data_IF_399401700232
#
_entry.id   IF_399401700232
#
_cell.length_a   1.000
_cell.length_b   1.000
_cell.length_c   1.000
_cell.angle_alpha   90.00
_cell.angle_beta   90.00
_cell.angle_gamma   90.00
#
_symmetry.space_group_name_H-M   'P 1'
#
loop_
_entity.id
_entity.type
_entity.pdbx_description
1 polymer ?
#
# COMPACT_ATOMS: atom_id res chain seq x y z
N UNK A 1 -16.74 20.01 15.91
CA UNK A 1 -15.33 19.29 15.79
C UNK A 1 -15.28 17.79 14.73
N UNK A 2 -16.14 16.86 15.29
CA UNK A 2 -16.30 15.77 15.04
C UNK A 2 -15.90 15.62 13.19
N UNK A 3 -17.07 16.31 12.86
CA UNK A 3 -17.55 16.48 11.15
C UNK A 3 -15.92 16.99 10.35
N UNK A 4 -15.40 17.84 11.37
CA UNK A 4 -14.05 18.15 10.48
C UNK A 4 -13.13 17.77 10.30
N UNK A 5 -12.66 16.58 11.09
CA UNK A 5 -11.80 15.39 11.93
C UNK A 5 -12.17 14.08 10.72
N UNK A 6 -13.85 13.50 10.50
CA UNK A 6 -14.02 13.30 9.01
C UNK A 6 -13.57 13.11 7.96
N UNK A 7 -14.03 14.48 7.17
CA UNK A 7 -13.72 15.01 6.16
C UNK A 7 -12.12 15.09 6.22
N UNK A 8 -11.61 16.00 6.52
CA UNK A 8 -9.84 15.86 6.26
C UNK A 8 -9.16 14.68 5.80
N UNK A 9 -9.63 13.73 7.52
CA UNK A 9 -8.98 11.92 7.41
C UNK A 9 -9.63 11.12 5.64
N UNK A 10 -11.22 11.50 5.45
CA UNK A 10 -11.57 10.96 4.29
C UNK A 10 -10.59 11.75 2.99
N UNK A 11 -10.68 12.94 3.07
CA UNK A 11 -9.56 14.16 1.91
C UNK A 11 -8.07 13.54 1.85
N UNK A 12 -7.91 13.19 3.50
CA UNK A 12 -6.35 12.08 3.07
C UNK A 12 -6.41 10.67 2.55
N UNK A 13 -7.09 10.12 2.89
CA UNK A 13 -7.38 9.11 2.21
C UNK A 13 -7.58 8.53 0.59
N UNK A 14 -8.61 9.69 0.50
CA UNK A 14 -9.12 9.99 -1.03
C UNK A 14 -7.34 10.46 -1.61
N UNK A 15 -6.75 11.16 -1.22
CA UNK A 15 -5.32 11.97 -1.68
C UNK A 15 -4.61 10.77 -1.79
N UNK A 16 -4.04 10.16 -0.62
CA UNK A 16 -3.50 8.84 -0.54
C UNK A 16 -3.31 7.91 -1.41
N UNK A 17 -5.01 7.21 -1.86
CA UNK A 17 -5.27 6.29 -2.70
C UNK A 17 -5.00 6.77 -4.12
N UNK A 18 -5.43 8.20 -5.21
CA UNK A 18 -5.04 8.60 -6.17
C UNK A 18 -3.18 8.53 -5.94
N UNK A 19 -2.38 9.18 -4.69
CA UNK A 19 -0.93 8.79 -4.96
C UNK A 19 -0.53 7.80 -5.17
N UNK A 20 -1.49 6.36 -4.36
CA UNK A 20 -0.52 5.08 -5.03
C UNK A 20 -0.99 4.71 -6.62
N UNK A 21 -1.82 4.77 -6.81
CA UNK A 21 -2.66 4.77 -8.59
C UNK A 21 -1.32 5.38 -8.90
N UNK A 22 -1.04 6.16 -8.65
CA UNK A 22 -0.42 6.98 -9.82
C UNK A 22 1.31 6.55 -9.24
N UNK A 23 1.26 5.98 -8.03
CA UNK A 23 2.78 5.59 -8.02
C UNK A 23 3.11 4.47 -8.91
N UNK A 24 1.82 3.47 -9.29
CA UNK A 24 1.77 2.33 -9.71
C UNK A 24 1.96 2.32 -11.21
N UNK A 25 1.45 3.61 -11.68
CA UNK A 25 1.39 4.43 -13.29
C UNK A 25 2.70 4.44 -13.47
N UNK A 26 3.26 4.83 -12.60
CA UNK A 26 4.54 5.83 -13.09
C UNK A 26 6.02 4.99 -12.59
N UNK A 27 5.43 3.72 -12.07
CA UNK A 27 6.65 2.59 -11.43
C UNK A 27 7.33 1.91 -12.69
N UNK A 28 8.50 2.25 -12.82
CA UNK A 28 9.19 1.52 -14.00
C UNK A 28 9.75 0.23 -13.60
N UNK A 29 9.72 -0.84 -14.59
CA UNK A 29 10.56 -2.13 -15.27
C UNK A 29 11.87 -2.44 -14.03
N UNK A 30 12.51 -3.07 -13.45
CA UNK A 30 13.43 -3.23 -13.18
C UNK A 30 14.57 -3.89 -13.97
N UNK A 31 15.87 -3.62 -13.74
CA UNK A 31 17.05 -4.09 -14.56
C UNK A 31 18.36 -4.79 -14.13
N UNK A 32 18.77 -4.48 -15.08
CA UNK A 32 20.60 -4.33 -14.60
C UNK A 32 20.91 -2.72 -14.13
N UNK A 33 22.46 -2.86 -13.48
CA UNK A 33 22.93 -1.46 -13.45
C UNK A 33 22.77 -0.89 -14.18
N UNK A 34 23.22 -0.81 -15.60
CA UNK A 34 22.93 -0.09 -16.37
C UNK A 34 21.23 0.92 -16.57
N UNK A 35 20.65 -0.28 -16.93
CA UNK A 35 19.36 0.33 -16.60
C UNK A 35 18.57 1.10 -15.28
N UNK A 36 19.24 0.60 -14.27
CA UNK A 36 18.48 1.28 -13.19
C UNK A 36 19.29 2.58 -13.33
N UNK A 37 20.52 2.84 -13.54
CA UNK A 37 20.92 4.07 -13.73
C UNK A 37 20.53 5.62 -14.88
N UNK A 38 20.35 4.69 -15.63
CA UNK A 38 19.29 5.54 -16.84
C UNK A 38 18.10 5.83 -16.38
N UNK A 39 17.25 4.94 -15.51
CA UNK A 39 15.61 5.81 -15.06
C UNK A 39 16.07 5.99 -13.67
N UNK A 40 17.21 6.27 -13.29
CA UNK A 40 17.01 6.32 -11.47
C UNK A 40 16.25 7.73 -11.26
N UNK A 41 16.04 8.48 -11.99
CA UNK A 41 15.18 9.89 -11.36
C UNK A 41 13.54 9.05 -11.47
N UNK A 42 13.24 8.46 -12.26
CA UNK A 42 11.53 7.89 -12.62
C UNK A 42 11.72 7.09 -11.39
N UNK A 43 13.08 6.41 -10.89
CA UNK A 43 12.91 5.39 -9.54
C UNK A 43 12.60 6.26 -8.23
N UNK A 44 13.02 6.92 -8.23
CA UNK A 44 13.64 7.81 -7.17
C UNK A 44 11.90 8.85 -6.86
N UNK A 45 11.31 8.90 -8.13
CA UNK A 45 9.98 10.04 -8.19
C UNK A 45 8.78 9.30 -7.81
N UNK A 46 9.00 8.49 -8.49
CA UNK A 46 7.67 7.28 -7.92
C UNK A 46 7.42 6.70 -6.50
N UNK A 47 8.80 6.18 -6.26
CA UNK A 47 8.71 5.71 -5.23
C UNK A 47 8.83 6.61 -4.22
N UNK A 48 8.86 7.87 -4.12
CA UNK A 48 9.01 9.11 -2.98
C UNK A 48 7.51 9.23 -2.96
N UNK A 49 6.49 9.59 -4.17
CA UNK A 49 5.05 9.21 -3.99
C UNK A 49 4.63 8.48 -3.34
N UNK A 50 5.29 7.31 -3.36
CA UNK A 50 4.61 6.04 -2.45
C UNK A 50 4.72 5.84 -1.09
N UNK A 51 6.20 6.78 -0.95
CA UNK A 51 6.55 6.54 0.53
C UNK A 51 5.40 7.56 1.50
N UNK A 52 5.36 8.76 0.38
CA UNK A 52 4.58 10.15 0.84
C UNK A 52 3.20 9.67 0.57
N UNK A 53 2.57 8.74 0.26
CA UNK A 53 1.46 8.45 0.01
C UNK A 53 1.08 7.46 1.42
N UNK A 54 2.10 6.76 2.03
CA UNK A 54 1.72 5.88 3.37
C UNK A 54 1.49 6.27 4.67
N UNK A 55 2.15 7.71 5.23
CA UNK A 55 1.40 8.54 6.09
C UNK A 55 -0.23 9.37 6.02
N UNK A 56 -0.88 9.12 4.35
CA UNK A 56 -2.02 9.96 3.89
C UNK A 56 -2.84 8.38 4.27
N UNK A 57 -2.72 8.04 3.87
CA UNK A 57 -3.37 6.67 4.05
C UNK A 57 -3.33 6.28 5.09
N UNK A 58 -2.40 6.23 5.76
CA UNK A 58 -2.09 5.43 7.14
C UNK A 58 -3.64 6.54 8.60
N UNK A 59 -3.30 7.79 7.98
CA UNK A 59 -4.39 8.83 8.76
C UNK A 59 -5.78 8.79 8.18
N UNK A 60 -6.14 8.75 7.17
CA UNK A 60 -7.02 8.15 6.62
C UNK A 60 -8.16 7.19 7.18
N UNK A 61 -7.54 5.69 7.46
CA UNK A 61 -7.64 4.55 7.97
C UNK A 61 -7.37 4.73 9.62
N UNK A 62 -6.99 5.56 10.47
CA UNK A 62 -6.96 6.09 11.84
C UNK A 62 -8.72 6.65 11.70
N UNK A 63 -9.15 7.54 10.83
CA UNK A 63 -10.59 7.91 10.91
C UNK A 63 -11.00 7.15 10.73
N UNK A 64 -11.43 5.84 9.69
CA UNK A 64 -12.08 4.82 9.39
C UNK A 64 -12.21 4.11 10.80
N UNK A 65 -11.28 3.75 11.76
CA UNK A 65 -10.95 3.35 12.91
C UNK A 65 -11.68 3.88 13.75
N UNK A 66 -11.85 5.12 14.10
CA UNK A 66 -12.34 5.68 15.00
C UNK A 66 -13.82 5.43 14.50
N UNK A 67 -14.04 5.89 13.37
CA UNK A 67 -15.44 5.65 13.64
C UNK A 67 -15.95 4.27 13.48
N UNK A 68 -16.03 3.13 13.23
CA UNK A 68 -16.13 2.01 13.39
C UNK A 68 -15.58 1.40 14.55
N UNK A 69 -15.15 1.88 15.41
CA UNK A 69 -14.83 1.64 16.75
C UNK A 69 -15.96 0.57 17.64
N UNK A 70 -15.42 -0.73 17.82
CA UNK A 70 -16.56 -1.97 18.24
C UNK A 70 -15.61 -1.52 19.55
N UNK A 71 -16.64 -2.43 20.55
CA UNK A 71 -16.48 -3.01 21.84
C UNK A 71 -14.97 -3.75 22.08
N UNK A 72 -14.56 -4.32 21.14
CA UNK A 72 -13.57 -5.43 21.38
C UNK A 72 -12.12 -4.78 21.00
N UNK A 73 -12.41 -3.41 19.87
CA UNK A 73 -11.55 -2.75 19.59
C UNK A 73 -10.78 -3.08 18.06
N UNK A 74 -11.37 -4.24 17.62
CA UNK A 74 -11.12 -5.33 15.99
C UNK A 74 -11.00 -4.09 15.53
N UNK A 75 -11.63 -3.08 15.14
CA UNK A 75 -11.10 -1.51 14.36
C UNK A 75 -10.03 -1.17 14.32
N UNK A 76 -9.48 -1.15 15.67
CA UNK A 76 -7.97 -0.56 15.85
C UNK A 76 -7.06 -1.34 15.98
N UNK A 77 -7.54 -2.55 15.85
CA UNK A 77 -6.65 -3.98 15.49
C UNK A 77 -6.46 -3.91 13.70
N UNK A 78 -7.49 -3.53 13.39
CA UNK A 78 -6.85 -3.69 11.73
C UNK A 78 -6.37 -2.46 11.29
N UNK A 79 -6.40 -1.05 12.19
CA UNK A 79 -5.17 -0.14 12.25
C UNK A 79 -4.08 -0.64 11.94
N UNK A 80 -3.80 -0.69 13.20
CA UNK A 80 -2.01 -1.28 13.40
C UNK A 80 -1.49 -2.28 12.53
N UNK A 81 -2.79 -3.10 12.25
CA UNK A 81 -2.36 -4.68 11.17
C UNK A 81 -1.45 -3.66 9.90
N UNK A 82 -2.35 -2.19 9.63
CA UNK A 82 -2.85 -1.68 8.42
C UNK A 82 -1.42 -0.61 7.90
N UNK A 83 -0.80 -0.46 9.23
CA UNK A 83 0.14 0.50 9.43
C UNK A 83 1.60 0.58 9.62
N UNK A 84 1.48 -1.67 10.08
CA UNK A 84 2.40 -2.27 9.84
C UNK A 84 2.51 -2.84 8.05
N UNK A 85 1.84 -3.06 7.62
CA UNK A 85 1.61 -3.11 5.90
C UNK A 85 2.45 -1.83 5.29
N UNK A 86 1.63 -0.96 5.46
CA UNK A 86 2.00 0.01 4.92
C UNK A 86 4.05 1.04 5.40
N UNK A 87 4.31 0.70 6.84
CA UNK A 87 5.70 0.46 6.91
C UNK A 87 6.51 -0.43 6.12
N UNK A 88 5.84 -1.86 5.93
CA UNK A 88 6.76 -2.65 5.40
C UNK A 88 6.53 -1.83 3.20
N UNK A 89 5.73 -1.33 3.25
CA UNK A 89 5.70 -1.00 1.64
C UNK A 89 6.50 0.05 1.66
N UNK A 90 6.42 1.16 2.65
CA UNK A 90 7.59 2.46 2.89
C UNK A 90 9.17 2.21 2.84
N UNK A 91 9.41 0.49 3.56
CA UNK A 91 10.52 0.17 3.03
C UNK A 91 10.89 -0.45 2.21
N UNK A 92 10.36 -0.94 1.97
CA UNK A 92 9.69 -1.38 0.03
C UNK A 92 10.61 -0.15 -0.82
N UNK A 93 9.52 0.77 -0.87
CA UNK A 93 10.01 1.95 -1.61
C UNK A 93 11.42 2.41 -1.10
N UNK A 94 11.80 2.44 0.06
CA UNK A 94 12.82 3.06 0.21
C UNK A 94 14.19 2.56 -0.53
N UNK A 95 14.03 0.77 -0.32
CA UNK A 95 15.01 -0.14 -0.90
C UNK A 95 15.03 0.42 -2.46
N UNK A 96 14.10 0.21 -3.15
CA UNK A 96 14.02 -0.01 -4.67
C UNK A 96 14.01 1.03 -4.71
N UNK A 97 13.45 2.38 -4.27
CA UNK A 97 13.49 3.82 -4.96
C UNK A 97 14.56 4.44 -4.74
N UNK A 98 15.03 4.36 -3.64
CA UNK A 98 16.02 5.17 -3.05
C UNK A 98 17.73 4.59 -2.87
N UNK A 99 17.65 3.44 -2.50
CA UNK A 99 19.33 2.61 -2.25
C UNK A 99 19.57 2.01 -3.50
N UNK A 100 18.68 1.52 -4.45
CA UNK A 100 18.92 1.03 -5.34
C UNK A 100 19.81 1.53 -6.40
N UNK A 101 19.22 2.32 -6.92
CA UNK A 101 19.19 3.29 -7.57
C UNK A 101 20.91 3.86 -7.28
N UNK A 102 21.25 4.31 -6.23
CA UNK A 102 22.24 5.02 -5.76
C UNK A 102 23.39 3.69 -5.78
N UNK A 103 23.11 3.11 -5.75
CA UNK A 103 24.10 1.47 -5.21
C UNK A 103 24.65 1.39 -6.68
N UNK A 104 23.67 0.99 -7.98
CA UNK A 104 23.59 1.06 -9.04
C UNK A 104 24.48 2.04 -9.73
N UNK A 105 24.56 3.46 -9.26
CA UNK A 105 25.73 4.77 -9.68
C UNK A 105 26.96 4.35 -8.93
N UNK A 106 27.09 3.83 -7.86
CA UNK A 106 27.92 3.87 -7.74
C UNK A 106 28.79 2.76 -8.17
N UNK A 107 28.48 1.77 -8.46
CA UNK A 107 29.49 0.41 -8.88
C UNK A 107 28.98 -0.09 -10.36
N UNK A 108 28.12 0.84 -11.18
CA UNK A 108 28.20 0.69 -12.36
C UNK A 108 29.70 0.96 -13.35
N UNK A 109 30.31 -0.16 -13.94
CA UNK A 109 31.47 -0.05 -14.83
C UNK A 109 32.64 -0.03 -13.58
N UNK A 110 32.59 -0.14 -12.22
CA UNK A 110 33.38 -0.10 -11.21
C UNK A 110 34.50 -1.42 -11.81
N UNK A 111 35.56 -1.89 -10.94
CA UNK A 111 36.25 -2.87 -10.98
C UNK A 111 36.16 -3.55 -9.80
N UNK A 112 34.57 -4.02 -9.21
CA UNK A 112 34.12 -5.05 -8.54
C UNK A 112 33.70 -5.82 -8.95
N UNK A 113 33.54 -7.48 -8.72
CA UNK A 113 33.33 -8.65 -9.61
C UNK A 113 31.59 -8.33 -9.64
N UNK A 114 31.21 -8.46 -10.70
CA UNK A 114 30.18 -8.74 -11.29
C UNK A 114 29.44 -9.59 -10.51
N UNK A 115 30.10 -10.22 -10.56
CA UNK A 115 28.83 -11.53 -9.70
C UNK A 115 28.81 -10.78 -8.53
N UNK A 116 29.38 -10.89 -7.42
CA UNK A 116 29.28 -10.21 -5.95
C UNK A 116 28.04 -8.96 -6.55
N UNK A 117 27.98 -8.24 -7.17
CA UNK A 117 27.12 -6.84 -7.54
C UNK A 117 26.07 -7.77 -7.74
N UNK A 118 25.71 -8.72 -8.43
CA UNK A 118 24.30 -9.25 -9.05
C UNK A 118 23.66 -9.80 -7.95
N UNK A 119 24.52 -10.66 -6.91
CA UNK A 119 23.94 -11.45 -5.75
C UNK A 119 23.65 -10.41 -4.80
N UNK A 120 24.25 -9.09 -4.53
CA UNK A 120 23.42 -7.86 -3.96
C UNK A 120 22.45 -7.54 -4.56
N UNK A 121 22.44 -7.10 -5.70
CA UNK A 121 20.95 -6.43 -6.27
C UNK A 121 19.95 -7.69 -6.28
N UNK A 122 20.70 -8.84 -6.19
CA UNK A 122 19.49 -10.15 -6.33
C UNK A 122 18.78 -10.29 -4.75
N UNK A 123 19.74 -9.93 -3.43
CA UNK A 123 19.48 -9.61 -2.30
C UNK A 123 18.72 -9.08 -2.40
N UNK A 124 18.76 -7.42 -2.66
CA UNK A 124 18.19 -6.49 -2.69
C UNK A 124 16.48 -6.80 -2.79
N UNK A 125 16.35 -7.42 -4.29
CA UNK A 125 15.13 -7.66 -4.87
C UNK A 125 14.38 -8.96 -4.16
N UNK A 126 14.79 -9.76 -3.68
CA UNK A 126 14.06 -10.59 -2.53
C UNK A 126 13.72 -10.14 -1.43
N UNK A 127 14.54 -8.72 -0.63
CA UNK A 127 13.58 -8.21 0.49
C UNK A 127 12.97 -7.30 0.00
N UNK A 128 13.17 -6.66 -1.26
CA UNK A 128 12.14 -5.73 -1.31
C UNK A 128 10.43 -6.41 -1.96
N UNK A 129 10.76 -7.67 -2.87
CA UNK A 129 9.19 -8.86 -2.84
C UNK A 129 8.46 -9.29 -1.75
N UNK A 130 10.00 -9.74 -0.55
CA UNK A 130 9.32 -9.60 0.93
C UNK A 130 8.31 -8.86 1.59
N UNK A 131 9.00 -7.62 1.63
CA UNK A 131 8.46 -6.61 2.19
C UNK A 131 6.52 -6.03 1.38
N UNK A 132 6.72 -6.38 -0.20
CA UNK A 132 5.32 -6.24 -0.95
C UNK A 132 4.50 -7.08 -0.17
N UNK A 133 4.78 -8.61 -0.09
CA UNK A 133 4.20 -9.49 0.15
C UNK A 133 3.49 -9.36 1.78
N UNK A 134 4.41 -9.24 2.40
CA UNK A 134 3.95 -8.12 3.98
C UNK A 134 3.07 -6.98 3.81
N UNK A 135 3.08 -6.19 2.94
CA UNK A 135 2.09 -4.91 2.70
C UNK A 135 0.84 -5.47 2.19
N UNK A 136 0.84 -6.36 1.09
CA UNK A 136 -0.56 -7.03 0.85
C UNK A 136 -1.23 -7.89 1.43
N UNK A 137 -0.47 -8.34 2.29
CA UNK A 137 -0.93 -9.79 3.48
C UNK A 137 -1.89 -8.46 4.41
N UNK A 138 -1.23 -7.52 5.33
CA UNK A 138 -1.30 -7.02 5.66
C UNK A 138 -2.68 -5.99 5.78
N UNK A 139 -2.57 -5.33 4.60
CA UNK A 139 -3.70 -5.13 3.71
C UNK A 139 -5.06 -5.61 3.58
N UNK A 140 -5.16 -6.59 2.89
CA UNK A 140 -6.26 -7.92 2.63
C UNK A 140 -6.51 -7.97 4.01
N UNK A 141 -5.95 -8.37 5.00
CA UNK A 141 -6.33 -8.82 6.55
C UNK A 141 -6.96 -7.53 6.88
N UNK A 142 -6.49 -6.23 7.01
CA UNK A 142 -7.24 -5.00 7.64
C UNK A 142 -8.76 -4.36 6.82
N UNK A 143 -8.34 -4.70 5.62
CA UNK A 143 -10.28 -5.10 5.06
C UNK A 143 -10.75 -5.73 5.21
N UNK A 144 -10.75 -7.07 5.33
CA UNK A 144 -11.35 -7.92 5.88
C UNK A 144 -12.15 -7.68 7.25
N UNK A 145 -11.01 -7.53 8.29
CA UNK A 145 -11.44 -6.92 9.69
C UNK A 145 -12.94 -5.99 9.15
N UNK A 146 -12.08 -4.73 9.17
CA UNK A 146 -13.37 -3.45 8.92
C UNK A 146 -14.16 -3.60 7.61
N UNK A 147 -14.19 -4.89 7.36
CA UNK A 147 -15.47 -5.21 6.19
C UNK A 147 -16.41 -6.27 6.96
N UNK A 148 -15.90 -6.88 8.11
CA UNK A 148 -16.76 -7.79 8.80
C UNK A 148 -17.29 -6.57 9.85
N UNK A 149 -16.95 -5.52 10.32
CA UNK A 149 -17.71 -4.69 11.21
C UNK A 149 -18.85 -4.06 10.84
N UNK A 150 -18.64 -3.60 9.02
CA UNK A 150 -19.54 -2.93 8.26
C UNK A 150 -20.33 -3.78 7.94
N UNK A 151 -20.31 -4.82 7.79
CA UNK A 151 -21.50 -6.23 7.64
C UNK A 151 -22.13 -6.48 8.75
N UNK A 152 -21.56 -6.19 10.44
CA UNK A 152 -22.40 -7.20 11.18
C UNK A 152 -22.61 -5.89 12.06
N UNK A 153 -22.30 -4.55 12.13
CA UNK A 153 -23.03 -3.46 12.82
C UNK A 153 -23.57 -2.33 12.24
N UNK A 154 -24.22 -0.94 12.38
CA UNK A 154 -24.64 -0.69 12.16
C UNK A 154 -24.06 0.84 11.65
N UNK A 155 -22.38 0.10 10.78
CA UNK A 155 -22.01 1.69 10.44
C UNK A 155 -21.66 2.87 9.99
N UNK A 156 -20.78 2.33 8.72
CA UNK A 156 -20.71 3.27 7.47
C UNK A 156 -21.70 3.03 6.06
N UNK A 157 -22.15 1.46 5.86
CA UNK A 157 -22.15 1.13 4.67
C UNK A 157 -21.91 -0.49 4.59
N UNK A 158 -23.33 -1.31 4.58
CA UNK A 158 -23.07 -2.64 4.36
C UNK A 158 -22.36 -2.92 2.85
N UNK A 159 -23.02 -2.48 2.19
CA UNK A 159 -22.01 -2.61 0.57
C UNK A 159 -20.56 -2.43 0.45
N UNK A 160 -19.96 -1.87 1.03
CA UNK A 160 -18.71 -1.53 1.33
C UNK A 160 -18.10 -2.76 2.05
N UNK A 161 -18.28 -3.00 3.21
CA UNK A 161 -18.91 -4.39 3.61
C UNK A 161 -18.47 -5.51 2.78
N UNK A 162 -19.46 -5.63 2.06
CA UNK A 162 -19.59 -7.02 1.17
C UNK A 162 -18.63 -6.91 -0.32
N UNK A 163 -18.27 -5.26 -0.30
CA UNK A 163 -16.91 -4.80 -1.51
C UNK A 163 -16.00 -5.84 -0.96
N UNK A 164 -15.70 -5.19 0.47
CA UNK A 164 -14.06 -5.35 1.10
C UNK A 164 -13.71 -6.77 1.20
N UNK A 165 -15.24 -7.48 1.61
CA UNK A 165 -15.32 -9.35 1.79
C UNK A 165 -14.28 -10.33 0.19
N UNK A 166 -15.34 -9.72 -0.73
CA UNK A 166 -14.59 -9.55 -2.31
C UNK A 166 -13.14 -9.41 -2.41
N UNK A 167 -12.59 -8.22 -1.91
CA UNK A 167 -11.37 -7.60 -2.28
C UNK A 167 -10.23 -8.69 -1.61
N UNK A 168 -10.45 -9.27 -0.16
CA UNK A 168 -10.09 -10.33 0.91
C UNK A 168 -9.85 -11.74 0.17
N UNK A 169 -11.13 -12.29 -0.58
CA UNK A 169 -11.38 -13.21 -1.42
C UNK A 169 -9.79 -13.18 -2.15
N UNK A 170 -10.33 -12.39 -3.17
CA UNK A 170 -9.27 -12.28 -4.27
C UNK A 170 -8.00 -12.11 -3.84
N UNK A 171 -7.67 -10.84 -2.67
CA UNK A 171 -6.64 -11.12 -2.27
C UNK A 171 -5.93 -12.29 -1.65
N UNK A 172 -6.51 -12.68 -0.90
CA UNK A 172 -6.12 -14.45 -0.25
C UNK A 172 -5.84 -15.45 -1.06
N UNK A 173 -6.68 -15.57 -2.07
CA UNK A 173 -6.79 -16.78 -3.60
C UNK A 173 -5.36 -16.16 -4.10
N UNK A 174 -5.03 -14.79 -4.27
CA UNK A 174 -3.74 -14.44 -4.83
C UNK A 174 -2.76 -14.62 -4.01
N UNK A 175 -2.71 -14.24 -3.01
CA UNK A 175 -1.69 -14.61 -1.87
C UNK A 175 -1.31 -16.37 -1.48
N UNK A 176 -1.70 -16.90 -1.89
CA UNK A 176 -1.87 -18.72 -1.78
C UNK A 176 -1.94 -19.25 -2.96
N UNK A 177 -1.41 -18.12 -3.95
CA UNK A 177 -1.31 -18.66 -5.33
C UNK A 177 -0.36 -18.73 -5.68
N UNK A 178 0.41 -19.93 -6.37
CA UNK A 178 1.60 -20.20 -6.97
C UNK A 178 2.20 -18.60 -8.13
N UNK A 179 1.84 -17.97 -8.13
CA UNK A 179 1.50 -16.75 -8.94
C UNK A 179 2.60 -15.62 -8.24
N UNK A 180 3.57 -14.92 -9.15
CA UNK A 180 4.65 -13.49 -8.64
C UNK A 180 3.58 -12.71 -8.38
N UNK A 181 2.68 -12.97 -7.79
CA UNK A 181 1.77 -11.65 -7.34
C UNK A 181 2.44 -9.80 -7.35
N UNK A 182 4.20 -10.04 -6.44
CA UNK A 182 5.14 -8.53 -7.09
C UNK A 182 5.24 -8.69 -8.34
N UNK A 183 4.70 -9.32 -9.24
CA UNK A 183 4.98 -8.65 -10.90
C UNK A 183 4.14 -7.65 -10.98
N UNK A 184 5.16 -6.29 -11.89
CA UNK A 184 4.58 -4.91 -12.19
C UNK A 184 2.92 -5.31 -12.52
N UNK A 185 2.30 -5.84 -13.07
CA UNK A 185 1.13 -5.94 -13.56
C UNK A 185 0.16 -6.43 -12.64
N UNK A 186 0.55 -7.59 -12.44
CA UNK A 186 -0.27 -8.20 -10.58
C UNK A 186 -0.09 -7.15 -9.40
N UNK A 187 1.02 -6.31 -9.32
CA UNK A 187 0.59 -5.89 -8.11
C UNK A 187 -0.07 -4.54 -8.33
N UNK A 188 0.25 -4.09 -9.95
CA UNK A 188 -0.49 -2.90 -10.26
C UNK A 188 -2.15 -3.29 -9.99
N UNK A 189 -2.73 -4.34 -10.28
CA UNK A 189 -4.04 -4.44 -10.40
C UNK A 189 -4.20 -5.04 -8.43
N UNK A 190 -3.57 -5.14 -7.72
CA UNK A 190 -3.80 -5.14 -6.60
C UNK A 190 -4.11 -4.05 -5.89
N UNK A 191 -3.07 -3.11 -6.16
CA UNK A 191 -3.53 -1.76 -6.01
C UNK A 191 -4.20 -1.15 -6.28
N UNK A 192 -4.65 -1.23 -7.68
CA UNK A 192 -5.96 -0.36 -7.96
C UNK A 192 -7.11 -0.90 -7.24
N UNK A 193 -7.34 -2.08 -7.04
CA UNK A 193 -8.40 -3.07 -6.55
C UNK A 193 -8.28 -2.49 -4.87
N UNK A 194 -7.39 -2.01 -4.29
CA UNK A 194 -7.11 -1.36 -2.65
C UNK A 194 -7.91 -0.07 -2.83
N UNK A 195 -6.90 0.70 -4.31
CA UNK A 195 -7.36 1.87 -4.07
C UNK A 195 -8.89 2.03 -4.11
N UNK A 196 -9.61 1.84 -5.20
CA UNK A 196 -11.22 1.74 -5.31
C UNK A 196 -11.71 1.54 -4.04
N UNK A 197 -11.34 0.37 -3.11
CA UNK A 197 -12.18 0.50 -1.85
C UNK A 197 -11.85 1.59 -0.59
N UNK A 198 -10.39 1.71 -0.81
CA UNK A 198 -9.98 3.01 0.04
C UNK A 198 -10.82 4.47 -0.63
N UNK A 199 -10.92 4.46 -1.66
CA UNK A 199 -11.62 6.05 -2.28
C UNK A 199 -13.13 5.65 -1.84
N UNK A 200 -13.76 4.61 -2.28
CA UNK A 200 -14.99 4.50 -1.56
C UNK A 200 -15.60 5.03 -0.02
N UNK A 201 -14.27 4.67 0.55
CA UNK A 201 -13.95 4.66 1.92
C UNK A 201 -13.89 5.94 2.27
N UNK A 202 -12.69 7.15 1.64
CA UNK A 202 -12.62 8.41 1.93
C UNK A 202 -14.03 8.50 1.74
N UNK A 203 -14.92 8.43 0.65
CA UNK A 203 -16.07 9.64 0.00
C UNK A 203 -16.81 9.24 1.46
N UNK A 204 -17.37 8.31 1.85
CA UNK A 204 -18.37 7.54 2.58
C UNK A 204 -17.86 8.50 3.87
N UNK A 205 -16.22 8.52 4.69
CA UNK A 205 -16.41 9.24 5.92
C UNK A 205 -16.32 10.77 5.22
N UNK A 206 -16.25 11.44 4.35
CA UNK A 206 -16.54 13.02 4.49
C UNK A 206 -17.91 12.69 3.91
N UNK A 207 -18.81 11.99 3.90
CA UNK A 207 -20.61 12.39 3.69
C UNK A 207 -20.92 11.94 4.91
N UNK A 208 -20.45 11.17 5.69
CA UNK A 208 -21.31 11.18 7.51
C UNK A 208 -21.59 12.42 7.75
N UNK A 209 -22.60 12.17 7.94
CA UNK A 209 -23.28 13.59 9.01
C UNK A 209 -22.94 13.53 10.17
N UNK A 210 -22.72 14.21 10.89
CA UNK A 210 -22.47 14.18 12.61
C UNK A 210 -23.49 13.91 13.15
N UNK A 211 -22.91 12.65 14.45
CA UNK A 211 -23.91 12.09 14.92
C UNK A 211 -23.72 13.43 16.37
N UNK A 212 -25.28 14.13 16.36
CA UNK A 212 -25.34 14.43 17.59
C UNK A 212 -25.38 13.53 18.88
#
# INVERSE_FOLDING_TARGET
>A
MATFSNKLTGISLLLGAAMSVLTVVLHPLGGDMAHLVKIKFVLIFSHTIAIACAPLIGFGLWGLSKLLTDRNRTSILALFIALWGLGAASLAGTLNGLVLPQFATAYVGSDVDATLLDAILDYARYFNKSLAYVFMASIVVSILLWSLLMTYQKGLCKWLGYYGLLVFAIGAAALFSNTDMVSVGLFGVFIFVMASWLIVAGVLLIKQKPTN
#
